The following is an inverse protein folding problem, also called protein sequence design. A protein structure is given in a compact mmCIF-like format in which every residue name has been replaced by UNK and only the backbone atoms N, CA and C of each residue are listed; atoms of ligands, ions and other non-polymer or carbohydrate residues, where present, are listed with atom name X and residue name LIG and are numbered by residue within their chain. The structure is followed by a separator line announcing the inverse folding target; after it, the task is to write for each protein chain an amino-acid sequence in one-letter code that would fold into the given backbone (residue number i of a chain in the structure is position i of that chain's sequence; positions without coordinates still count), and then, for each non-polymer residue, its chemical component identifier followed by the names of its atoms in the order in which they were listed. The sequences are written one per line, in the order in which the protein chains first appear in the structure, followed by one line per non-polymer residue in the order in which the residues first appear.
data_IF_315231775297
#
_entry.id   IF_315231775297
#
_cell.length_a   1.000
_cell.length_b   1.000
_cell.length_c   1.000
_cell.angle_alpha   90.00
_cell.angle_beta   90.00
_cell.angle_gamma   90.00
#
_symmetry.space_group_name_H-M   'P 1'
#
loop_
_entity.id
_entity.type
_entity.pdbx_description
1 polymer ?
#
# COMPACT_ATOMS: atom_id res chain seq x y z
N UNK A 1 -0.20 20.18 37.56
CA UNK A 1 -0.76 20.54 36.06
C UNK A 1 -0.71 19.29 35.38
N UNK A 2 -1.16 18.61 34.47
CA UNK A 2 -0.82 17.62 33.17
C UNK A 2 -1.31 18.05 32.15
N UNK A 3 -0.11 18.47 31.10
CA UNK A 3 -0.15 18.96 29.78
C UNK A 3 -0.41 17.90 29.06
N UNK A 4 -1.63 17.96 28.69
CA UNK A 4 -1.88 17.01 27.24
C UNK A 4 -1.27 17.54 25.73
N UNK A 5 -0.52 17.34 25.05
CA UNK A 5 0.40 18.12 23.86
C UNK A 5 -0.58 17.59 22.82
N UNK A 6 -0.97 18.44 22.14
CA UNK A 6 -1.93 17.78 20.41
C UNK A 6 -0.76 17.94 19.63
N UNK A 7 -1.14 16.57 19.19
CA UNK A 7 0.30 16.31 17.99
C UNK A 7 0.26 17.39 17.05
N UNK A 8 1.85 18.05 16.73
CA UNK A 8 1.67 18.57 15.38
C UNK A 8 1.38 17.72 13.90
N UNK A 9 0.66 18.11 13.04
CA UNK A 9 0.49 17.61 11.71
C UNK A 9 0.41 18.60 11.17
N UNK A 10 2.00 19.12 10.65
CA UNK A 10 2.29 19.24 9.13
C UNK A 10 3.01 17.96 8.34
N UNK A 11 2.40 18.19 6.99
CA UNK A 11 2.94 17.10 6.43
C UNK A 11 4.66 17.05 6.08
N UNK A 12 5.25 16.12 6.97
CA UNK A 12 6.92 16.09 7.26
C UNK A 12 7.42 16.69 5.95
N UNK A 13 8.69 17.47 6.19
CA UNK A 13 9.38 17.46 5.14
C UNK A 13 9.71 16.40 4.29
N UNK A 14 9.81 15.37 5.13
CA UNK A 14 9.72 13.76 4.97
C UNK A 14 9.33 13.20 3.73
N UNK A 15 7.86 13.41 4.21
CA UNK A 15 6.87 12.75 3.33
C UNK A 15 6.62 14.20 1.90
N UNK A 16 6.89 14.95 2.18
CA UNK A 16 6.94 15.91 0.91
C UNK A 16 8.29 15.63 -0.26
N UNK A 17 9.25 15.29 0.70
CA UNK A 17 10.28 14.81 -0.44
C UNK A 17 10.23 13.85 -0.82
N UNK A 18 9.69 12.29 -0.38
CA UNK A 18 9.47 11.46 -0.96
C UNK A 18 8.50 11.54 -2.14
N UNK A 19 7.07 12.32 -1.80
CA UNK A 19 6.22 12.40 -2.71
C UNK A 19 7.23 12.97 -4.19
N UNK A 20 7.86 14.09 -3.63
CA UNK A 20 8.61 15.16 -5.19
C UNK A 20 9.29 14.20 -5.82
N UNK A 21 10.21 13.21 -5.52
CA UNK A 21 10.89 12.10 -5.63
C UNK A 21 10.02 11.04 -6.84
N UNK A 22 8.83 10.91 -6.02
CA UNK A 22 7.71 9.87 -7.06
C UNK A 22 7.19 10.40 -8.45
N UNK A 23 7.38 12.11 -8.00
CA UNK A 23 6.84 13.16 -9.47
C UNK A 23 8.21 12.98 -10.24
N UNK A 24 9.03 13.06 -9.51
CA UNK A 24 10.33 13.24 -10.59
C UNK A 24 10.65 11.85 -11.45
N UNK A 25 10.47 10.34 -10.55
CA UNK A 25 10.60 9.40 -11.27
C UNK A 25 9.28 9.28 -12.66
N UNK A 26 8.42 9.78 -12.20
CA UNK A 26 7.00 10.02 -13.31
C UNK A 26 7.82 10.79 -14.45
N UNK A 27 7.72 11.79 -13.95
CA UNK A 27 8.28 13.19 -14.81
C UNK A 27 9.33 12.41 -15.74
N UNK A 28 10.44 11.54 -15.54
CA UNK A 28 11.81 11.58 -16.11
C UNK A 28 11.45 9.80 -16.52
N UNK A 29 10.49 9.43 -16.63
CA UNK A 29 9.76 8.21 -17.11
C UNK A 29 10.61 7.32 -16.41
N UNK A 30 11.48 7.42 -15.67
CA UNK A 30 12.59 6.11 -14.93
C UNK A 30 11.85 5.05 -14.90
N UNK A 31 12.97 3.72 -15.73
CA UNK A 31 11.91 2.60 -15.26
C UNK A 31 13.07 1.31 -14.34
N UNK A 32 12.20 0.35 -13.67
CA UNK A 32 12.71 -0.30 -12.59
C UNK A 32 14.37 -0.81 -13.36
N UNK A 33 15.24 -0.81 -12.38
CA UNK A 33 16.38 -0.68 -12.40
C UNK A 33 17.65 0.42 -13.08
N UNK A 34 16.46 1.92 -13.23
CA UNK A 34 17.09 3.24 -13.36
C UNK A 34 17.50 4.03 -12.52
N UNK A 35 18.12 4.32 -12.22
CA UNK A 35 19.14 5.27 -11.13
C UNK A 35 18.91 6.70 -10.82
N UNK A 36 18.34 7.02 -9.98
CA UNK A 36 17.51 8.13 -9.27
C UNK A 36 19.14 9.01 -9.26
N UNK A 37 18.66 10.63 -9.66
CA UNK A 37 20.16 11.54 -9.67
C UNK A 37 20.69 11.22 -7.96
N UNK A 38 22.28 11.46 -7.80
CA UNK A 38 22.57 11.45 -6.25
C UNK A 38 22.08 11.77 -5.16
N UNK A 39 22.05 11.60 -4.13
CA UNK A 39 21.93 12.20 -3.00
C UNK A 39 22.10 13.96 -2.63
N UNK A 40 23.12 14.15 -3.06
CA UNK A 40 23.49 15.43 -3.40
C UNK A 40 22.80 15.98 -4.19
N UNK A 41 22.53 15.99 -5.60
CA UNK A 41 21.72 16.38 -6.54
C UNK A 41 19.93 16.72 -5.87
N UNK A 42 19.70 15.31 -5.63
CA UNK A 42 18.23 15.44 -4.95
C UNK A 42 18.07 16.31 -3.92
N UNK A 43 19.04 16.45 -2.84
CA UNK A 43 19.06 17.68 -1.92
C UNK A 43 18.95 19.30 -2.04
N UNK A 44 19.89 19.17 -3.37
CA UNK A 44 19.77 20.82 -3.94
C UNK A 44 18.57 20.77 -4.53
N UNK A 45 17.78 19.86 -5.82
CA UNK A 45 16.83 20.24 -6.27
C UNK A 45 15.74 20.35 -5.15
N UNK A 46 16.02 19.83 -4.17
CA UNK A 46 14.14 19.97 -3.48
C UNK A 46 14.23 20.83 -1.85
N UNK A 47 15.74 21.50 -2.11
CA UNK A 47 15.80 22.11 -0.99
C UNK A 47 15.99 21.84 0.41
N UNK A 48 16.49 20.20 0.73
CA UNK A 48 16.19 20.14 2.11
C UNK A 48 18.03 19.45 2.31
N UNK A 49 17.78 18.93 3.94
CA UNK A 49 18.69 18.75 4.36
C UNK A 49 19.32 17.22 3.68
N UNK A 50 20.29 16.65 3.50
CA UNK A 50 20.49 15.45 3.63
C UNK A 50 20.56 14.26 4.32
N UNK A 51 20.00 14.63 5.74
CA UNK A 51 19.36 13.81 6.44
C UNK A 51 17.58 13.39 6.34
N UNK A 52 16.79 14.77 5.55
CA UNK A 52 15.51 14.66 5.69
C UNK A 52 15.79 13.98 4.89
N UNK A 53 16.21 14.01 3.81
CA UNK A 53 16.66 13.37 2.20
C UNK A 53 16.11 11.78 2.05
N UNK A 54 17.68 11.07 3.04
CA UNK A 54 17.56 10.06 3.41
C UNK A 54 16.77 9.27 4.31
N UNK A 55 16.23 9.59 4.86
CA UNK A 55 14.55 9.51 5.50
C UNK A 55 13.94 9.10 4.88
N UNK A 56 13.58 10.48 3.23
CA UNK A 56 12.42 9.63 2.51
C UNK A 56 12.70 8.81 1.92
N UNK A 57 14.04 8.61 1.19
CA UNK A 57 14.53 7.22 0.47
C UNK A 57 14.08 6.15 1.13
N UNK A 58 14.20 6.36 2.90
CA UNK A 58 14.15 4.93 3.57
C UNK A 58 12.78 5.17 3.76
N UNK A 59 11.70 5.89 3.16
CA UNK A 59 10.56 5.40 3.25
C UNK A 59 9.84 4.87 2.35
N UNK A 60 10.76 5.49 1.22
CA UNK A 60 10.08 4.91 -0.41
C UNK A 60 10.83 3.32 -0.74
N UNK A 61 11.94 3.21 0.13
CA UNK A 61 12.18 1.39 -0.02
C UNK A 61 11.25 0.89 1.17
N UNK A 62 11.23 1.18 1.75
CA UNK A 62 10.21 0.44 3.10
C UNK A 62 8.90 0.17 1.90
N UNK A 63 8.18 1.12 1.41
CA UNK A 63 6.97 0.97 0.45
C UNK A 63 7.17 0.23 -0.86
N UNK A 64 8.58 -0.21 -1.38
CA UNK A 64 9.19 -0.87 -2.39
C UNK A 64 9.69 0.17 -3.13
N UNK A 65 9.35 1.48 -3.63
CA UNK A 65 9.78 2.05 -4.71
C UNK A 65 11.35 2.07 -5.01
N UNK A 66 12.05 2.31 -4.59
CA UNK A 66 13.21 2.16 -4.68
C UNK A 66 14.48 1.28 -3.66
N UNK A 67 15.17 0.91 -4.01
CA UNK A 67 16.77 0.17 -3.31
C UNK A 67 17.52 0.52 -3.64
N UNK A 68 18.53 0.27 -3.01
CA UNK A 68 20.23 0.33 -2.85
C UNK A 68 20.96 -0.80 -3.74
N UNK A 69 20.96 -0.21 -5.27
CA UNK A 69 21.73 -0.98 -6.34
C UNK A 69 23.40 -1.13 -5.59
N UNK A 70 24.55 -1.72 -5.99
CA UNK A 70 25.63 -2.45 -5.36
C UNK A 70 26.17 -0.99 -6.33
N UNK A 71 27.28 -0.13 -5.22
CA UNK A 71 27.72 0.81 -5.33
C UNK A 71 27.06 2.30 -4.55
N UNK A 72 26.60 2.22 -3.92
CA UNK A 72 25.77 3.52 -3.18
C UNK A 72 24.59 4.06 -4.17
N UNK A 73 24.29 3.59 -5.19
CA UNK A 73 23.12 4.60 -5.91
C UNK A 73 21.99 3.84 -5.69
N UNK A 74 20.83 4.56 -5.21
CA UNK A 74 18.96 4.47 -5.49
C UNK A 74 18.91 4.22 -6.61
N UNK A 75 18.33 3.17 -7.28
CA UNK A 75 17.39 2.59 -7.96
C UNK A 75 15.95 2.24 -8.41
N UNK A 76 15.29 2.32 -8.92
CA UNK A 76 13.97 2.30 -9.02
C UNK A 76 13.37 0.88 -9.03
N UNK A 77 12.58 0.47 -8.81
CA UNK A 77 11.50 -0.71 -8.71
C UNK A 77 10.58 -0.91 -9.28
N UNK A 78 10.12 -2.27 -9.77
CA UNK A 78 9.22 -2.34 -10.12
C UNK A 78 8.06 -1.96 -9.65
N UNK A 79 7.79 -2.13 -7.85
CA UNK A 79 7.06 -1.42 -6.77
C UNK A 79 6.39 0.17 -7.05
N UNK A 80 7.27 1.12 -7.78
CA UNK A 80 6.78 2.01 -8.39
C UNK A 80 6.10 2.09 -9.71
N UNK A 81 5.63 1.35 -10.13
CA UNK A 81 5.15 1.09 -11.13
C UNK A 81 3.80 0.85 -11.40
N UNK A 82 3.50 0.37 -9.97
CA UNK A 82 2.19 -0.37 -9.81
C UNK A 82 0.87 0.48 -9.43
N UNK A 83 1.05 1.96 -9.55
CA UNK A 83 -0.14 2.84 -9.16
C UNK A 83 -0.61 3.10 -7.65
N UNK A 84 0.59 2.91 -7.03
CA UNK A 84 0.38 3.56 -5.55
C UNK A 84 1.25 4.30 -5.27
N UNK A 85 1.24 5.85 -5.95
CA UNK A 85 1.78 6.97 -5.40
C UNK A 85 1.95 6.92 -3.97
N UNK A 86 2.83 7.73 -3.39
CA UNK A 86 3.03 7.88 -1.78
C UNK A 86 1.61 8.87 -1.61
N UNK A 87 1.14 9.71 -2.53
CA UNK A 87 0.20 10.42 -2.75
C UNK A 87 -1.03 9.30 -2.70
N UNK A 88 -1.59 8.67 -3.04
CA UNK A 88 -2.16 7.31 -3.60
C UNK A 88 -2.14 6.86 -2.14
N UNK A 89 -1.34 6.48 -1.24
CA UNK A 89 -1.07 6.17 0.21
C UNK A 89 -1.45 6.86 0.90
N UNK A 90 -0.96 8.01 1.13
CA UNK A 90 -1.88 9.25 1.89
C UNK A 90 -3.37 9.47 1.56
N UNK A 91 -3.90 9.62 0.92
CA UNK A 91 -5.58 9.65 -0.13
C UNK A 91 -6.29 8.38 0.36
N UNK A 92 -5.39 7.27 0.32
CA UNK A 92 -5.80 5.78 0.12
C UNK A 92 -6.07 5.50 1.92
N UNK A 93 -5.25 6.20 2.90
CA UNK A 93 -4.90 6.16 4.19
C UNK A 93 -6.39 7.05 4.83
N UNK A 94 -6.51 8.71 4.15
CA UNK A 94 -7.77 9.93 4.50
C UNK A 94 -8.66 9.15 4.12
N UNK A 95 -8.96 8.66 2.92
CA UNK A 95 -10.33 7.78 2.22
C UNK A 95 -10.09 6.18 2.68
N UNK A 96 -9.47 5.32 3.70
CA UNK A 96 -9.57 4.30 3.83
C UNK A 96 -10.98 4.22 4.77
N UNK A 97 -11.58 5.46 5.73
CA UNK A 97 -12.94 5.11 6.78
C UNK A 97 -13.87 4.82 5.22
N UNK A 98 -14.00 5.62 4.37
CA UNK A 98 -15.07 6.00 3.28
C UNK A 98 -14.52 4.64 2.50
N UNK A 99 -13.25 4.25 2.02
CA UNK A 99 -13.25 3.08 1.01
C UNK A 99 -13.38 2.01 1.50
N UNK A 100 -13.54 1.81 3.34
CA UNK A 100 -13.68 0.69 3.76
C UNK A 100 -15.41 0.89 4.11
N UNK A 101 -15.98 1.49 3.85
CA UNK A 101 -17.41 2.30 4.49
C UNK A 101 -18.25 1.32 3.04
N UNK A 102 -17.74 1.59 1.82
CA UNK A 102 -17.87 1.25 0.24
C UNK A 102 -17.78 0.08 0.28
N UNK A 103 -16.35 -0.27 0.54
CA UNK A 103 -16.26 -1.83 0.77
C UNK A 103 -16.98 -2.69 1.88
N UNK A 104 -17.74 -2.41 2.66
CA UNK A 104 -18.31 -2.86 3.28
C UNK A 104 -19.72 -2.81 2.90
N UNK A 105 -20.49 -1.97 1.86
CA UNK A 105 -21.72 -2.16 1.20
C UNK A 105 -22.26 -2.58 0.30
N UNK A 106 -20.30 -2.94 -0.28
CA UNK A 106 -20.57 -4.01 -1.43
C UNK A 106 -20.47 -5.36 -1.11
N UNK A 107 -19.76 -5.46 0.06
CA UNK A 107 -19.37 -6.89 0.86
C UNK A 107 -20.81 -7.44 0.88
N UNK A 108 -21.44 -6.35 1.90
CA UNK A 108 -22.95 -6.77 2.00
C UNK A 108 -23.85 -7.28 1.14
N UNK A 109 -23.81 -6.29 -0.17
CA UNK A 109 -24.66 -6.69 -1.14
C UNK A 109 -24.29 -8.10 -1.74
N UNK A 110 -22.56 -8.09 -2.07
CA UNK A 110 -22.38 -9.65 -2.66
C UNK A 110 -22.52 -10.97 -1.92
N UNK A 111 -22.95 -10.37 -0.04
CA UNK A 111 -22.96 -11.78 0.52
C UNK A 111 -25.23 -12.11 0.38
N UNK A 112 -25.50 -10.66 0.37
CA UNK A 112 -27.11 -10.99 0.21
C UNK A 112 -27.54 -11.98 -1.08
N UNK A 113 -26.66 -11.17 -2.43
CA UNK A 113 -27.13 -12.13 -3.48
C UNK A 113 -26.49 -13.28 -3.27
N UNK A 114 -25.21 -13.86 -3.05
CA UNK A 114 -24.92 -15.32 -2.78
C UNK A 114 -25.39 -16.27 -2.20
N UNK A 115 -26.13 -15.89 -0.91
CA UNK A 115 -27.07 -16.54 -0.02
C UNK A 115 -28.07 -17.14 -1.14
N UNK A 116 -28.03 -16.39 -2.07
CA UNK A 116 -29.74 -17.06 -3.01
C UNK A 116 -29.28 -17.82 -3.97
N UNK A 117 -27.46 -17.83 -4.63
CA UNK A 117 -27.15 -18.26 -5.65
C UNK A 117 -26.41 -19.30 -5.56
N UNK A 118 -25.85 -18.91 -4.41
CA UNK A 118 -24.46 -20.10 -4.40
C UNK A 118 -24.91 -21.67 -4.57
N UNK A 119 -23.81 -22.48 -5.42
CA UNK A 119 -24.57 -23.69 -4.90
C UNK A 119 -23.91 -24.67 -4.34
N UNK A 120 -23.93 -25.43 -3.48
CA UNK A 120 -23.48 -26.60 -2.51
C UNK A 120 -22.15 -26.66 -2.37
N UNK A 121 -21.33 -26.87 -3.72
CA UNK A 121 -20.18 -26.86 -4.20
C UNK A 121 -19.35 -25.70 -4.12
N UNK A 122 -20.00 -24.44 -4.18
CA UNK A 122 -19.20 -23.18 -4.03
C UNK A 122 -19.10 -22.75 -2.66
N UNK A 123 -20.39 -23.06 -1.72
CA UNK A 123 -20.20 -22.54 -0.54
C UNK A 123 -19.32 -23.11 0.29
N UNK A 124 -19.36 -24.30 0.15
CA UNK A 124 -17.99 -25.48 0.42
C UNK A 124 -16.46 -24.86 0.19
N UNK A 125 -16.70 -24.21 -0.88
CA UNK A 125 -15.11 -23.26 -1.27
C UNK A 125 -15.11 -22.02 -0.68
N UNK A 126 -16.38 -21.56 0.03
CA UNK A 126 -16.19 -20.62 0.53
C UNK A 126 -15.92 -20.63 1.91
N UNK A 127 -16.47 -21.50 2.39
CA UNK A 127 -16.34 -22.14 4.01
C UNK A 127 -14.75 -22.56 4.24
N UNK A 128 -14.03 -23.42 2.99
CA UNK A 128 -12.63 -23.18 2.71
C UNK A 128 -11.77 -22.53 3.16
N UNK A 129 -11.97 -21.55 2.33
CA UNK A 129 -11.64 -20.50 2.34
C UNK A 129 -11.57 -19.49 3.51
N UNK A 130 -12.93 -19.37 4.16
CA UNK A 130 -12.76 -18.94 5.54
C UNK A 130 -12.23 -19.46 6.42
N UNK A 131 -11.94 -20.64 6.66
CA UNK A 131 -11.35 -21.95 6.96
C UNK A 131 -9.75 -21.46 7.13
N UNK A 132 -9.35 -21.26 6.11
CA UNK A 132 -7.74 -21.30 5.53
C UNK A 132 -7.34 -19.54 6.25
N UNK A 133 -8.35 -18.84 6.44
CA UNK A 133 -8.25 -17.43 6.49
C UNK A 133 -7.96 -17.51 7.87
N UNK A 134 -8.82 -17.85 8.79
CA UNK A 134 -9.01 -17.75 10.80
C UNK A 134 -7.82 -18.52 10.88
N UNK A 135 -7.33 -20.35 10.25
CA UNK A 135 -5.88 -20.58 10.43
C UNK A 135 -4.46 -19.55 10.27
N UNK A 136 -4.61 -18.78 9.40
CA UNK A 136 -3.60 -18.00 9.31
C UNK A 136 -3.28 -16.72 10.53
N UNK A 137 -4.99 -16.38 10.34
CA UNK A 137 -4.65 -15.03 11.53
C UNK A 137 -4.14 -15.86 12.71
N UNK A 138 -4.82 -16.97 13.39
CA UNK A 138 -4.27 -17.44 14.24
C UNK A 138 -2.62 -18.03 14.78
N UNK A 139 -2.23 -18.07 13.60
CA UNK A 139 -0.62 -18.94 13.59
C UNK A 139 0.16 -16.97 13.18
N UNK A 140 -0.42 -15.97 12.67
CA UNK A 140 0.08 -14.42 12.66
C UNK A 140 0.86 -14.86 11.00
N UNK A 141 0.44 -15.56 10.16
CA UNK A 141 0.53 -15.68 8.96
C UNK A 141 0.35 -14.80 8.28
N UNK A 142 0.63 -13.23 8.06
CA UNK A 142 0.09 -12.56 7.20
C UNK A 142 0.05 -12.36 5.59
N UNK A 143 0.65 -13.17 5.12
CA UNK A 143 0.73 -13.33 3.77
C UNK A 143 -0.64 -14.47 3.54
N UNK A 144 -0.29 -15.46 4.18
CA UNK A 144 -1.27 -16.36 4.11
C UNK A 144 -2.46 -15.73 4.14
N UNK A 145 -2.90 -15.19 5.70
CA UNK A 145 -4.32 -14.60 5.57
C UNK A 145 -4.67 -13.54 4.66
N UNK A 146 -3.99 -12.83 3.69
CA UNK A 146 -3.77 -12.12 2.91
C UNK A 146 -4.65 -13.19 1.81
N UNK A 147 -4.15 -14.01 0.96
CA UNK A 147 -4.01 -14.72 0.22
C UNK A 147 -5.37 -15.13 0.73
N UNK A 148 -5.50 -16.00 1.61
CA UNK A 148 -7.27 -16.28 1.68
C UNK A 148 -8.45 -15.42 2.03
N UNK A 149 -7.77 -14.53 2.76
CA UNK A 149 -9.11 -13.28 2.19
C UNK A 149 -9.25 -13.01 0.96
N UNK A 150 -8.45 -12.66 0.03
CA UNK A 150 -8.72 -12.22 -1.14
C UNK A 150 -9.57 -13.53 -2.25
N UNK A 151 -9.17 -15.00 -2.04
CA UNK A 151 -9.74 -15.95 -2.64
C UNK A 151 -11.06 -15.52 -2.01
N UNK A 152 -11.52 -15.50 -0.51
CA UNK A 152 -12.75 -15.64 0.15
C UNK A 152 -13.63 -14.47 -0.82
N UNK A 153 -13.09 -13.19 -0.91
CA UNK A 153 -13.77 -12.27 -0.98
C UNK A 153 -14.14 -12.35 -2.76
N UNK A 154 -12.85 -13.11 -3.93
CA UNK A 154 -12.95 -13.55 -4.77
C UNK A 154 -14.25 -14.40 -5.07
N UNK A 155 -14.73 -15.38 -4.41
CA UNK A 155 -15.88 -16.64 -4.16
C UNK A 155 -16.84 -15.81 -3.81
N UNK A 156 -16.90 -14.85 -3.18
CA UNK A 156 -17.99 -13.90 -2.76
C UNK A 156 -18.71 -13.47 -3.99
N UNK A 157 -17.82 -12.47 -4.55
CA UNK A 157 -18.19 -11.46 -5.34
C UNK A 157 -18.57 -12.57 -6.84
N UNK A 158 -17.85 -13.70 -7.25
CA UNK A 158 -18.65 -15.01 -7.74
C UNK A 158 -20.06 -15.38 -7.56
N UNK A 159 -20.29 -15.78 -6.70
CA UNK A 159 -21.28 -16.27 -6.50
C UNK A 159 -22.93 -14.82 -6.21
N UNK A 160 -22.29 -13.75 -6.06
CA UNK A 160 -23.19 -12.71 -6.32
C UNK A 160 -23.65 -12.29 -8.14
N UNK A 161 -22.65 -12.75 -8.84
CA UNK A 161 -23.33 -12.87 -10.22
C UNK A 161 -24.34 -13.76 -10.74
#
# INVERSE_FOLDING_TARGET
MAYEATPIRRDSVITQAAQEICRLIDAERLSPGDALPPETTLSQMLGISRNSLREALRVLHGLGHVEKAAGRRVVVTAGSQGGKSMFDQSVLLEAAPIANEVRSHIAQKCAELSAERLTGAELAELESALSALERAITRKEIAAAKAAHDTFHGLLLAGAR
#
